data_IF_944908895199
#
_entry.id   IF_944908895199
#
_cell.length_a   1.000
_cell.length_b   1.000
_cell.length_c   1.000
_cell.angle_alpha   90.00
_cell.angle_beta   90.00
_cell.angle_gamma   90.00
#
_symmetry.space_group_name_H-M   'P 1'
#
loop_
_entity.id
_entity.type
_entity.pdbx_description
1 polymer ?
#
# COMPACT_ATOMS: atom_id res chain seq x y z
N UNK A 1 -6.70 -8.35 -32.27
CA UNK A 1 -7.17 -6.93 -32.62
C UNK A 1 -8.02 -6.85 -30.89
N UNK A 2 -7.25 -5.90 -29.85
CA UNK A 2 -7.60 -5.26 -29.27
C UNK A 2 -8.86 -4.12 -28.94
N UNK A 3 -10.19 -4.61 -28.42
CA UNK A 3 -11.58 -3.79 -29.18
C UNK A 3 -11.14 -2.35 -28.17
N UNK A 4 -11.34 -1.29 -29.08
CA UNK A 4 -11.15 0.37 -28.69
C UNK A 4 -12.69 0.45 -27.95
N UNK A 5 -12.43 0.17 -26.64
CA UNK A 5 -14.12 0.80 -26.34
C UNK A 5 -13.50 1.98 -25.57
N UNK A 6 -14.19 3.30 -26.19
CA UNK A 6 -13.89 4.48 -25.77
C UNK A 6 -15.18 4.88 -25.06
N UNK A 7 -14.23 5.00 -23.47
CA UNK A 7 -15.14 5.32 -22.24
C UNK A 7 -15.69 6.53 -22.12
N UNK A 8 -16.69 7.17 -22.14
CA UNK A 8 -17.36 8.24 -21.54
C UNK A 8 -16.78 8.42 -20.10
N UNK A 9 -16.31 9.98 -19.77
CA UNK A 9 -15.52 10.65 -18.00
C UNK A 9 -16.31 10.01 -17.41
N UNK A 10 -17.92 9.66 -17.62
CA UNK A 10 -18.56 8.99 -16.25
C UNK A 10 -18.36 7.69 -15.97
N UNK A 11 -18.11 6.96 -17.55
CA UNK A 11 -18.01 5.46 -17.16
C UNK A 11 -16.59 5.51 -16.48
N UNK A 12 -15.00 6.72 -16.94
CA UNK A 12 -14.33 6.29 -16.37
C UNK A 12 -14.01 6.33 -14.42
N UNK A 13 -15.10 7.41 -14.36
CA UNK A 13 -15.19 8.09 -13.01
C UNK A 13 -15.55 6.26 -12.20
N UNK A 14 -16.76 6.20 -12.92
CA UNK A 14 -17.67 4.92 -12.28
C UNK A 14 -16.38 3.61 -12.50
N UNK A 15 -15.39 3.55 -13.10
CA UNK A 15 -14.42 2.45 -12.93
C UNK A 15 -13.59 2.38 -11.86
N UNK A 16 -12.95 3.49 -11.41
CA UNK A 16 -12.55 4.17 -10.53
C UNK A 16 -13.06 3.69 -9.34
N UNK A 17 -14.53 4.23 -9.16
CA UNK A 17 -15.06 4.30 -8.07
C UNK A 17 -15.50 2.80 -7.28
N UNK A 18 -15.92 1.98 -8.81
CA UNK A 18 -15.88 0.52 -8.30
C UNK A 18 -14.85 -0.15 -7.46
N UNK A 19 -13.66 0.56 -8.07
CA UNK A 19 -12.16 -0.37 -7.54
C UNK A 19 -12.42 0.22 -6.17
N UNK A 20 -12.28 1.24 -5.49
CA UNK A 20 -11.78 1.84 -4.31
C UNK A 20 -12.00 0.96 -3.37
N UNK A 21 -13.32 0.26 -3.06
CA UNK A 21 -13.16 -0.59 -2.18
C UNK A 21 -12.13 -1.62 -1.95
N UNK A 22 -12.05 -2.35 -3.27
CA UNK A 22 -10.91 -3.20 -3.71
C UNK A 22 -9.50 -2.73 -3.19
N UNK A 23 -8.93 -1.62 -3.33
CA UNK A 23 -7.92 -1.02 -3.03
C UNK A 23 -7.79 -0.35 -1.50
N UNK A 24 -8.93 0.28 -0.78
CA UNK A 24 -8.87 0.04 0.31
C UNK A 24 -8.98 -1.17 1.35
N UNK A 25 -9.47 -1.94 0.95
CA UNK A 25 -9.60 -3.81 1.63
C UNK A 25 -8.06 -4.35 1.48
N UNK A 26 -7.04 -4.22 0.22
CA UNK A 26 -6.27 -4.73 0.21
C UNK A 26 -4.80 -3.72 1.07
N UNK A 27 -5.02 -2.13 1.38
CA UNK A 27 -4.34 -1.83 2.44
C UNK A 27 -4.69 -2.24 3.30
N UNK A 28 -5.38 -2.50 4.06
CA UNK A 28 -5.89 -2.54 5.22
C UNK A 28 -5.35 -4.34 5.14
N UNK A 29 -5.55 -5.29 4.18
CA UNK A 29 -4.75 -6.45 4.49
C UNK A 29 -3.56 -6.33 4.67
N UNK A 30 -2.82 -5.45 3.77
CA UNK A 30 -1.02 -5.43 3.52
C UNK A 30 -0.93 -4.85 4.97
N UNK A 31 -1.21 -3.80 5.94
CA UNK A 31 -0.67 -3.40 6.98
C UNK A 31 -0.94 -4.20 8.06
N UNK A 32 -2.11 -5.06 8.16
CA UNK A 32 -2.25 -6.39 8.97
C UNK A 32 -0.76 -7.09 8.54
N UNK A 33 -1.32 -7.94 7.93
CA UNK A 33 0.26 -8.87 7.35
C UNK A 33 1.38 -8.03 7.58
N UNK A 34 1.72 -6.73 7.14
CA UNK A 34 3.13 -6.19 7.55
C UNK A 34 3.38 -6.33 9.16
N UNK A 35 2.35 -5.32 9.72
CA UNK A 35 2.52 -5.59 11.12
C UNK A 35 2.47 -6.86 12.23
N UNK A 36 2.07 -7.52 11.45
CA UNK A 36 2.73 -9.21 12.44
C UNK A 36 4.10 -9.36 11.72
N UNK A 37 4.13 -9.39 10.56
CA UNK A 37 5.71 -9.23 9.93
C UNK A 37 6.89 -8.58 10.64
N UNK A 38 6.54 -7.72 11.18
CA UNK A 38 7.20 -6.98 12.22
C UNK A 38 7.60 -7.03 13.23
N UNK A 39 6.36 -7.60 13.71
CA UNK A 39 6.73 -8.10 15.29
C UNK A 39 7.30 -9.46 15.48
N UNK A 40 6.81 -10.81 14.15
CA UNK A 40 7.82 -11.55 14.37
C UNK A 40 9.22 -11.62 13.80
N UNK A 41 9.54 -10.57 13.16
CA UNK A 41 11.01 -10.92 12.45
C UNK A 41 11.97 -9.75 13.99
N UNK A 42 11.26 -8.96 14.39
CA UNK A 42 11.38 -8.25 15.90
C UNK A 42 12.04 -9.32 17.29
N UNK A 43 11.11 -10.33 16.96
CA UNK A 43 10.81 -10.98 17.92
C UNK A 43 12.32 -12.17 17.82
N UNK A 44 12.42 -12.15 16.68
CA UNK A 44 13.29 -13.62 16.48
C UNK A 44 14.78 -12.83 16.13
N UNK A 45 14.83 -11.95 15.84
CA UNK A 45 16.02 -11.21 15.08
C UNK A 45 16.61 -10.35 15.75
N UNK A 46 15.79 -9.29 16.11
CA UNK A 46 16.28 -7.83 16.95
C UNK A 46 16.12 -8.46 19.05
N UNK A 47 15.24 -9.12 19.43
CA UNK A 47 15.19 -9.23 20.79
C UNK A 47 16.37 -9.97 21.48
N UNK A 48 16.71 -11.13 20.94
CA UNK A 48 17.98 -11.75 21.20
C UNK A 48 19.31 -11.13 21.23
N UNK A 49 19.36 -9.95 21.16
CA UNK A 49 20.24 -8.85 21.04
C UNK A 49 19.92 -7.46 21.90
N UNK A 50 19.00 -6.90 21.81
CA UNK A 50 18.40 -5.77 22.30
C UNK A 50 16.92 -6.35 22.93
N UNK A 51 17.11 -6.53 24.43
CA UNK A 51 16.11 -6.83 25.36
C UNK A 51 15.13 -5.89 25.34
N UNK A 52 15.06 -4.56 24.96
CA UNK A 52 14.75 -3.16 25.01
C UNK A 52 13.55 -2.95 23.53
N UNK A 53 14.24 -4.24 22.86
CA UNK A 53 12.93 -3.91 21.87
C UNK A 53 11.52 -4.80 22.01
N UNK A 54 10.23 -4.02 22.41
CA UNK A 54 8.75 -4.23 22.97
C UNK A 54 8.03 -3.51 22.22
N UNK A 55 7.07 -4.73 22.11
CA UNK A 55 5.67 -4.47 21.15
C UNK A 55 4.58 -4.21 22.43
N UNK A 56 4.21 -3.19 22.83
CA UNK A 56 3.60 -3.08 23.68
C UNK A 56 2.33 -2.13 23.41
N UNK A 57 0.98 -2.41 24.16
CA UNK A 57 0.06 -1.77 23.24
C UNK A 57 0.15 -0.32 23.26
N UNK A 58 0.82 0.34 23.72
CA UNK A 58 0.92 1.92 23.51
C UNK A 58 1.62 1.54 22.40
N UNK A 59 2.71 1.18 21.72
CA UNK A 59 3.15 1.43 20.59
C UNK A 59 2.33 0.81 19.41
N UNK A 60 1.86 -0.41 19.96
CA UNK A 60 0.67 -0.94 18.66
C UNK A 60 -0.11 0.12 18.44
N UNK A 61 -1.38 1.21 19.13
CA UNK A 61 -1.88 1.89 19.29
C UNK A 61 -1.48 3.26 18.30
N UNK A 62 -0.63 3.68 18.90
CA UNK A 62 0.73 4.88 17.71
C UNK A 62 1.25 4.01 16.82
N UNK A 63 1.18 2.95 16.19
CA UNK A 63 1.75 2.69 14.79
C UNK A 63 0.50 2.34 14.03
N UNK A 64 -0.86 2.35 14.27
CA UNK A 64 -2.20 1.95 13.96
C UNK A 64 -2.62 3.61 14.22
N UNK A 65 -2.22 4.68 14.62
CA UNK A 65 -2.81 5.93 13.71
C UNK A 65 -1.26 6.43 12.81
N UNK A 66 -0.54 5.79 13.18
CA UNK A 66 0.43 6.12 11.79
C UNK A 66 -0.30 5.49 10.43
N UNK A 67 -0.54 4.66 10.87
CA UNK A 67 -1.12 3.62 9.34
C UNK A 67 -2.44 4.17 9.31
N UNK A 68 -3.19 4.95 9.43
CA UNK A 68 -4.30 5.40 9.18
C UNK A 68 -3.65 6.75 8.34
N UNK A 69 -3.32 6.81 9.15
CA UNK A 69 -2.79 8.42 8.23
C UNK A 69 -2.11 7.94 6.76
N UNK A 70 -1.32 7.16 6.69
CA UNK A 70 -1.18 6.61 5.34
C UNK A 70 -1.79 5.89 4.76
N UNK A 71 -2.97 5.24 5.07
CA UNK A 71 -4.11 4.83 4.59
C UNK A 71 -4.62 5.90 3.59
N UNK A 72 -4.59 7.30 4.59
CA UNK A 72 -5.37 8.46 4.30
C UNK A 72 -4.94 8.77 2.96
N UNK A 73 -3.65 9.00 2.85
CA UNK A 73 -2.25 9.69 1.92
C UNK A 73 -2.54 8.97 0.58
N UNK A 74 -2.35 7.53 0.76
CA UNK A 74 -2.79 6.21 -0.14
C UNK A 74 -4.26 6.75 -1.28
N UNK A 75 -5.05 6.13 -0.02
CA UNK A 75 -6.27 7.26 -0.67
C UNK A 75 -6.27 8.65 -1.56
N UNK A 76 -5.76 9.56 -1.15
CA UNK A 76 -4.96 10.66 -2.38
C UNK A 76 -4.61 10.43 -3.41
N UNK A 77 -3.33 9.36 -3.42
CA UNK A 77 -2.72 8.96 -4.42
C UNK A 77 -3.74 8.38 -5.34
N UNK A 78 -4.32 7.50 -4.65
CA UNK A 78 -5.98 6.86 -5.67
C UNK A 78 -6.40 7.56 -6.25
N UNK A 79 -7.27 8.65 -5.50
CA UNK A 79 -7.93 9.70 -6.42
C UNK A 79 -7.00 10.79 -7.70
N UNK A 80 -5.86 10.73 -7.60
CA UNK A 80 -4.93 11.10 -8.61
C UNK A 80 -5.08 10.12 -9.38
N UNK A 81 -4.87 8.53 -9.14
CA UNK A 81 -5.04 7.78 -10.46
C UNK A 81 -5.59 8.11 -11.53
N UNK A 82 -7.00 8.43 -11.09
CA UNK A 82 -8.35 9.31 -11.92
C UNK A 82 -7.96 10.05 -12.70
N UNK A 83 -7.04 11.21 -12.19
CA UNK A 83 -6.79 12.32 -12.94
C UNK A 83 -5.70 11.83 -13.77
N UNK A 84 -4.86 11.04 -13.67
CA UNK A 84 -3.66 10.34 -14.70
C UNK A 84 -4.18 9.80 -15.43
N UNK A 85 -5.40 8.97 -15.09
CA UNK A 85 -6.35 8.43 -16.61
C UNK A 85 -6.70 9.66 -17.34
N UNK A 86 -7.32 10.12 -16.89
CA UNK A 86 -7.97 11.40 -17.65
C UNK A 86 -7.26 12.42 -18.50
N UNK A 87 -5.92 12.47 -17.95
CA UNK A 87 -5.04 13.52 -18.71
C UNK A 87 -4.21 12.42 -19.13
N UNK A 88 -3.22 11.42 -19.10
CA UNK A 88 -2.68 10.67 -19.68
C UNK A 88 -3.13 9.76 -20.79
N UNK A 89 -4.43 9.09 -20.43
CA UNK A 89 -5.00 8.01 -21.20
C UNK A 89 -5.47 8.57 -22.22
N UNK A 90 -4.74 9.08 -23.46
CA UNK A 90 -5.55 9.82 -24.62
C UNK A 90 -6.21 9.18 -25.44
N UNK A 91 -5.95 7.97 -25.53
CA UNK A 91 -6.78 6.98 -26.86
C UNK A 91 -7.71 6.64 -26.03
N UNK A 92 -7.70 6.41 -24.31
CA UNK A 92 -8.74 6.19 -23.76
C UNK A 92 -8.84 4.50 -23.44
N UNK A 93 -7.78 3.78 -23.52
CA UNK A 93 -7.76 2.37 -23.85
C UNK A 93 -7.37 1.78 -22.41
N UNK A 94 -8.48 0.75 -22.25
CA UNK A 94 -9.07 0.58 -20.90
C UNK A 94 -7.77 -0.81 -20.15
N UNK A 95 -6.83 -0.90 -21.35
CA UNK A 95 -5.06 -1.59 -20.76
C UNK A 95 -4.53 -0.37 -19.75
N UNK A 96 -4.52 0.74 -20.92
CA UNK A 96 -3.77 1.74 -19.66
C UNK A 96 -4.12 2.10 -18.09
N UNK A 97 -5.38 2.16 -18.07
CA UNK A 97 -6.21 2.54 -16.89
C UNK A 97 -6.26 0.74 -16.02
N UNK A 98 -6.12 -0.25 -16.47
CA UNK A 98 -5.84 -1.04 -15.61
C UNK A 98 -4.40 -1.42 -14.98
N UNK A 99 -3.76 -0.71 -15.66
CA UNK A 99 -2.06 -1.05 -15.55
C UNK A 99 -2.11 0.51 -14.67
N UNK A 100 -2.34 1.31 -15.15
CA UNK A 100 -2.67 2.72 -13.92
C UNK A 100 -2.57 2.30 -12.74
N UNK A 101 -4.19 1.32 -12.09
CA UNK A 101 -4.58 1.35 -11.40
C UNK A 101 -3.21 0.12 -10.74
N UNK A 102 -2.77 -1.19 -11.31
CA UNK A 102 -1.80 -2.30 -10.91
C UNK A 102 -1.12 -1.67 -10.17
N UNK A 103 -0.40 -0.87 -11.32
CA UNK A 103 0.60 -0.08 -10.30
C UNK A 103 0.65 0.88 -9.29
N UNK A 104 -0.33 1.62 -9.22
CA UNK A 104 -0.60 2.78 -8.08
C UNK A 104 -0.55 1.55 -6.35
N UNK A 105 -1.78 0.39 -7.19
CA UNK A 105 -2.15 -0.74 -5.80
C UNK A 105 -1.21 -1.35 -5.36
N UNK A 106 -0.10 -1.58 -6.65
CA UNK A 106 1.21 -2.64 -5.93
C UNK A 106 1.86 -1.53 -5.68
N UNK A 107 2.30 -0.64 -5.77
CA UNK A 107 3.24 0.57 -4.85
C UNK A 107 2.67 0.40 -3.52
N UNK A 108 0.58 0.92 -3.32
CA UNK A 108 0.81 1.42 -2.62
C UNK A 108 0.58 0.01 -1.39
N UNK A 109 0.07 -1.58 -1.99
CA UNK A 109 0.28 -2.37 -1.01
C UNK A 109 1.98 -2.96 -0.47
N UNK A 110 2.76 -2.36 -1.20
CA UNK A 110 4.53 -2.59 -0.60
C UNK A 110 5.03 -1.72 0.54
N UNK A 111 4.37 -0.84 0.36
CA UNK A 111 4.40 0.73 1.62
C UNK A 111 5.14 -0.29 2.84
N UNK A 112 3.87 -0.84 3.63
CA UNK A 112 3.33 -1.22 5.10
C UNK A 112 4.73 -2.42 5.03
N UNK A 113 5.44 -2.88 4.20
CA UNK A 113 6.51 -3.67 4.26
C UNK A 113 7.64 -3.14 4.44
N UNK A 114 7.75 -2.11 4.35
CA UNK A 114 9.25 -1.25 4.15
C UNK A 114 9.16 -1.47 6.16
N UNK A 115 8.57 -1.19 7.05
CA UNK A 115 8.64 -1.22 8.13
C UNK A 115 9.40 -2.72 8.68
N UNK A 116 9.10 -4.18 8.52
CA UNK A 116 9.67 -5.49 8.37
C UNK A 116 10.57 -5.76 7.30
N UNK A 117 10.65 -4.66 6.47
CA UNK A 117 12.39 -4.91 5.43
C UNK A 117 13.47 -3.99 6.22
N UNK A 118 13.05 -2.96 6.79
CA UNK A 118 14.21 -2.16 7.66
C UNK A 118 14.62 -2.95 9.18
N UNK A 119 13.64 -3.70 9.54
CA UNK A 119 13.96 -4.25 10.56
C UNK A 119 15.14 -5.43 10.49
N UNK A 120 14.87 -6.20 9.36
CA UNK A 120 15.86 -7.33 8.69
C UNK A 120 17.05 -6.40 8.30
N UNK A 121 17.30 -4.87 7.87
CA UNK A 121 18.18 -4.31 7.12
C UNK A 121 19.43 -3.61 8.92
N UNK A 122 18.41 -3.44 9.79
CA UNK A 122 18.69 -3.08 11.31
C UNK A 122 19.80 -4.51 11.60
N UNK A 123 19.10 -5.59 11.66
CA UNK A 123 19.95 -7.10 12.05
C UNK A 123 21.35 -7.37 11.22
N UNK A 124 21.08 -7.41 10.17
CA UNK A 124 22.39 -7.38 9.38
C UNK A 124 23.60 -6.14 9.51
N UNK A 125 22.99 -5.25 10.22
CA UNK A 125 23.84 -3.99 10.20
C UNK A 125 24.29 -3.60 11.94
N UNK A 126 23.73 -4.18 12.32
CA UNK A 126 23.90 -3.51 14.10
C UNK A 126 24.33 -5.36 14.67
N UNK A 127 24.15 -6.08 14.30
CA UNK A 127 24.48 -7.23 14.94
C UNK A 127 24.74 -8.64 14.03
N UNK A 128 25.04 -8.88 12.49
CA UNK A 128 25.65 -9.62 12.26
C UNK A 128 26.93 -9.04 11.24
#
# INVERSE_FOLDING_TARGET
>A
MKKEINFTESQIREWWFKRRTKYNVGLLLSGFVSFNLYWFLGEFLIFPYDESFEVTIFTMAFQSVGYLAFVFIANIFYSLGYFADKFFNKTNVEEFRINLFNSGFGFSLLIPFLIPFLIIVRYFTEYY
#
